data_IF_334529842779
#
_entry.id   IF_334529842779
#
_cell.length_a   1.000
_cell.length_b   1.000
_cell.length_c   1.000
_cell.angle_alpha   90.00
_cell.angle_beta   90.00
_cell.angle_gamma   90.00
#
_symmetry.space_group_name_H-M   'P 1'
#
loop_
_entity.id
_entity.type
_entity.pdbx_description
1 polymer ?
#
# COMPACT_ATOMS: atom_id res chain seq x y z
N UNK A 1 -24.83 -15.78 4.56
CA UNK A 1 -24.33 -15.12 4.54
C UNK A 1 -22.69 -15.40 3.57
N UNK A 2 -22.40 -14.66 2.20
CA UNK A 2 -20.98 -14.91 1.90
C UNK A 2 -20.02 -14.83 3.02
N UNK A 3 -18.86 -15.77 3.16
CA UNK A 3 -18.00 -15.01 4.04
C UNK A 3 -17.15 -13.64 3.46
N UNK A 4 -16.62 -13.00 2.26
CA UNK A 4 -16.39 -11.68 1.91
C UNK A 4 -17.73 -10.39 2.36
N UNK A 5 -19.08 -11.25 2.81
CA UNK A 5 -19.73 -10.24 2.67
C UNK A 5 -20.13 -10.07 4.72
N UNK A 6 -19.15 -11.31 5.57
CA UNK A 6 -18.81 -11.07 6.80
C UNK A 6 -18.00 -10.56 6.85
N UNK A 7 -17.12 -10.59 6.05
CA UNK A 7 -15.67 -9.40 6.40
C UNK A 7 -15.66 -8.47 6.35
N UNK A 8 -16.88 -7.48 5.81
CA UNK A 8 -17.39 -6.34 5.34
C UNK A 8 -18.07 -5.79 6.59
N UNK A 9 -18.57 -6.34 7.47
CA UNK A 9 -20.34 -5.82 8.27
C UNK A 9 -19.17 -5.15 9.20
N UNK A 10 -20.46 -4.27 9.94
CA UNK A 10 -19.73 -3.27 10.08
C UNK A 10 -19.72 -3.61 12.42
N UNK A 11 -18.35 -3.01 12.63
CA UNK A 11 -17.86 -3.35 13.95
C UNK A 11 -17.94 -2.75 14.94
N UNK A 12 -19.08 -1.59 14.90
CA UNK A 12 -18.98 -0.06 16.01
C UNK A 12 -19.31 -0.48 17.01
N UNK A 13 -18.99 -0.49 18.02
CA UNK A 13 -19.20 -0.11 19.08
C UNK A 13 -19.76 1.08 20.19
N UNK A 14 -19.74 2.00 19.30
CA UNK A 14 -20.01 3.75 19.76
C UNK A 14 -18.69 4.13 20.32
N UNK A 15 -17.46 3.85 20.18
CA UNK A 15 -16.57 4.09 20.11
C UNK A 15 -15.34 3.53 19.99
N UNK A 16 -14.49 4.10 19.44
CA UNK A 16 -13.36 3.81 18.78
C UNK A 16 -12.88 4.37 17.45
N UNK A 17 -12.80 3.28 16.14
CA UNK A 17 -12.17 4.15 14.57
C UNK A 17 -12.66 2.40 14.19
N UNK A 18 -13.30 3.25 13.19
CA UNK A 18 -13.84 1.61 11.74
C UNK A 18 -13.13 2.37 10.58
N UNK A 19 -12.56 1.64 9.66
CA UNK A 19 -12.40 2.15 8.33
C UNK A 19 -12.95 0.88 7.39
N UNK A 20 -13.49 1.82 6.17
CA UNK A 20 -13.33 1.03 5.15
C UNK A 20 -12.65 1.26 3.84
N UNK A 21 -11.83 0.41 3.45
CA UNK A 21 -10.60 1.33 2.44
C UNK A 21 -10.73 0.36 1.37
N UNK A 22 -10.54 0.54 -0.04
CA UNK A 22 -9.86 0.31 -1.52
C UNK A 22 -8.58 1.16 -1.78
N UNK A 23 -7.87 0.27 -2.39
CA UNK A 23 -7.11 0.54 -3.85
C UNK A 23 -6.89 0.26 -4.75
N UNK A 24 -7.07 0.70 -6.33
CA UNK A 24 -7.28 0.71 -7.16
C UNK A 24 -5.66 1.15 -8.10
N UNK A 25 -5.27 0.18 -8.61
CA UNK A 25 -3.83 -0.09 -9.32
C UNK A 25 -4.21 -0.28 -10.62
N UNK A 26 -3.80 0.36 -11.82
CA UNK A 26 -4.06 -0.07 -13.06
C UNK A 26 -2.83 -0.59 -13.43
N UNK A 27 -2.60 -2.05 -13.66
CA UNK A 27 -1.42 -2.79 -14.45
C UNK A 27 -0.82 -2.23 -15.39
N UNK A 28 0.41 -1.60 -15.99
CA UNK A 28 0.72 -1.35 -17.06
C UNK A 28 0.75 -0.21 -17.14
N UNK A 29 0.16 0.87 -16.22
CA UNK A 29 0.24 2.29 -16.36
C UNK A 29 0.61 2.87 -14.73
N UNK A 30 0.57 4.17 -14.60
CA UNK A 30 0.85 4.71 -13.68
C UNK A 30 -0.44 5.37 -13.22
N UNK A 31 -1.35 4.66 -13.10
CA UNK A 31 -2.98 5.34 -12.77
C UNK A 31 -3.64 4.73 -11.66
N UNK A 32 -3.94 5.33 -10.18
CA UNK A 32 -4.67 4.22 -9.11
C UNK A 32 -5.32 5.41 -8.72
N UNK A 33 -6.01 4.83 -7.92
CA UNK A 33 -7.30 5.02 -6.87
C UNK A 33 -7.14 5.11 -5.84
N UNK A 34 -7.06 5.53 -4.61
CA UNK A 34 -7.48 4.77 -3.13
C UNK A 34 -8.21 5.66 -2.84
N UNK A 35 -9.25 5.24 -1.50
CA UNK A 35 -10.81 6.12 -1.36
C UNK A 35 -10.83 5.14 0.40
N UNK A 36 -10.64 5.87 0.98
CA UNK A 36 -11.42 5.51 2.40
C UNK A 36 -12.36 5.93 3.10
N UNK A 37 -13.40 5.31 3.88
CA UNK A 37 -14.38 5.63 4.58
C UNK A 37 -14.10 5.38 6.20
N UNK A 38 -14.34 6.26 7.04
CA UNK A 38 -13.82 5.92 8.11
C UNK A 38 -15.27 6.80 9.16
N UNK A 39 -15.20 5.69 10.24
CA UNK A 39 -16.03 6.82 11.71
C UNK A 39 -15.03 6.88 12.33
N UNK A 40 -14.81 7.82 13.45
CA UNK A 40 -13.97 7.65 14.64
C UNK A 40 -14.79 8.82 15.56
N UNK A 41 -14.91 7.63 16.93
CA UNK A 41 -15.24 8.64 18.00
C UNK A 41 -13.98 8.25 19.53
N UNK A 42 -13.77 9.53 19.88
CA UNK A 42 -13.03 9.38 21.14
C UNK A 42 -13.59 10.53 21.97
N UNK A 43 -12.85 11.01 23.02
CA UNK A 43 -13.19 12.18 24.29
C UNK A 43 -13.13 13.41 23.65
N UNK A 44 -12.52 13.60 22.76
CA UNK A 44 -12.44 14.84 21.72
C UNK A 44 -13.65 14.68 20.44
N UNK A 45 -14.50 14.16 20.22
CA UNK A 45 -15.36 14.15 19.34
C UNK A 45 -15.93 12.95 18.52
N UNK A 46 -16.05 13.09 17.40
CA UNK A 46 -16.85 12.24 16.68
C UNK A 46 -17.19 12.68 15.49
N UNK A 47 -16.50 11.74 14.08
CA UNK A 47 -16.60 12.11 13.14
C UNK A 47 -16.78 11.04 12.30
N UNK A 48 -17.27 11.58 10.94
CA UNK A 48 -17.27 10.21 9.72
C UNK A 48 -16.45 11.49 8.40
N UNK A 49 -15.45 10.39 7.77
CA UNK A 49 -14.94 11.09 6.64
C UNK A 49 -14.25 10.08 5.69
N UNK A 50 -14.08 11.00 4.37
CA UNK A 50 -13.99 9.91 3.22
C UNK A 50 -12.55 10.80 2.82
N UNK A 51 -12.35 9.83 2.52
CA UNK A 51 -10.42 10.50 1.63
C UNK A 51 -10.85 9.98 -0.30
N UNK A 52 -10.49 10.23 -0.46
CA UNK A 52 -9.86 10.38 -2.36
C UNK A 52 -8.19 11.14 -2.42
N UNK A 53 -8.00 9.69 -2.92
CA UNK A 53 -6.21 10.21 -3.67
C UNK A 53 -6.66 9.53 -5.11
N UNK A 54 -5.74 10.24 -6.36
CA UNK A 54 -6.09 9.72 -7.43
C UNK A 54 -4.19 10.18 -7.72
N UNK A 55 -3.76 8.78 -8.40
CA UNK A 55 -2.44 9.15 -8.01
C UNK A 55 -2.47 8.90 -10.21
N UNK A 56 -1.61 9.85 -10.82
CA UNK A 56 -1.71 9.50 -12.37
C UNK A 56 -0.32 10.17 -12.96
N UNK A 57 0.68 9.48 -13.35
CA UNK A 57 2.35 10.33 -14.31
C UNK A 57 2.94 10.87 -13.29
N UNK A 58 3.14 10.22 -11.89
CA UNK A 58 3.78 11.14 -10.92
C UNK A 58 3.58 12.01 -10.21
N UNK A 59 2.27 12.75 -10.54
CA UNK A 59 1.17 13.30 -9.75
C UNK A 59 0.46 12.87 -8.98
N UNK A 60 -0.41 13.21 -7.89
CA UNK A 60 -0.63 12.84 -6.90
C UNK A 60 -1.78 14.28 -6.70
N UNK A 61 -3.05 13.92 -6.42
CA UNK A 61 -4.47 14.68 -5.80
C UNK A 61 -4.94 13.77 -4.82
N UNK A 62 -5.08 14.13 -3.77
CA UNK A 62 -5.64 14.32 -2.83
C UNK A 62 -6.40 14.80 -1.70
N UNK A 63 -7.96 14.56 -1.69
CA UNK A 63 -9.01 15.21 -1.39
C UNK A 63 -9.53 14.77 0.08
N UNK A 64 -9.81 15.19 1.41
CA UNK A 64 -10.45 14.83 2.12
C UNK A 64 -12.06 15.56 2.39
N UNK A 65 -13.15 15.12 2.95
CA UNK A 65 -14.37 15.65 3.50
C UNK A 65 -14.42 15.18 4.92
N UNK A 66 -14.88 16.01 5.63
CA UNK A 66 -15.19 15.70 7.48
C UNK A 66 -16.79 15.89 7.28
N UNK A 67 -17.49 15.30 8.25
CA UNK A 67 -18.76 15.16 8.34
C UNK A 67 -19.66 14.74 9.48
N UNK A 68 -20.45 14.81 10.35
CA UNK A 68 -21.04 14.65 11.30
C UNK A 68 -20.80 13.17 11.42
N UNK A 69 -20.93 12.20 12.21
CA UNK A 69 -20.35 11.03 12.64
C UNK A 69 -22.01 10.24 12.03
N UNK A 70 -23.08 11.28 12.33
CA UNK A 70 -24.35 10.32 11.76
C UNK A 70 -24.73 10.32 10.36
N UNK A 71 -23.66 10.94 9.99
CA UNK A 71 -23.42 10.77 7.96
C UNK A 71 -23.50 9.59 7.62
N UNK A 72 -22.77 8.52 8.32
CA UNK A 72 -22.24 7.41 8.02
C UNK A 72 -23.32 6.17 8.53
N UNK A 73 -23.73 5.53 7.84
CA UNK A 73 -24.72 4.55 7.78
C UNK A 73 -24.58 3.05 7.30
N UNK A 74 -24.67 1.93 6.96
CA UNK A 74 -24.29 1.03 7.15
C UNK A 74 -25.76 -0.24 6.78
N UNK A 75 -26.50 0.78 6.94
CA UNK A 75 -28.00 -0.01 6.22
C UNK A 75 -29.21 0.68 5.30
N UNK A 76 -29.49 -0.55 4.02
CA UNK A 76 -30.24 -0.36 2.78
C UNK A 76 -30.89 -1.33 2.75
N UNK A 77 -32.03 -0.64 2.12
CA UNK A 77 -33.15 -0.91 2.03
C UNK A 77 -32.70 -1.93 0.52
N UNK A 78 -32.50 -1.47 -0.71
CA UNK A 78 -31.74 -1.59 -2.38
C UNK A 78 -30.58 -2.96 -1.92
N UNK A 79 -29.82 -2.52 -1.01
CA UNK A 79 -28.65 -3.84 -0.73
C UNK A 79 -28.17 -4.20 0.49
N UNK A 80 -29.56 -4.98 0.65
CA UNK A 80 -29.36 -6.00 2.32
C UNK A 80 -28.75 -6.84 2.56
N UNK A 81 -27.55 -6.91 1.86
CA UNK A 81 -26.45 -7.87 2.03
C UNK A 81 -25.08 -6.83 2.93
N UNK A 82 -25.10 -5.65 2.58
CA UNK A 82 -24.43 -4.92 2.86
C UNK A 82 -23.69 -3.43 2.15
N UNK A 83 -23.92 -2.27 2.86
CA UNK A 83 -23.98 -1.21 2.20
C UNK A 83 -23.70 -0.20 3.03
N UNK A 84 -22.46 0.97 2.63
CA UNK A 84 -21.96 1.29 3.66
C UNK A 84 -22.53 3.31 2.27
N UNK A 85 -22.96 4.06 3.74
CA UNK A 85 -23.38 5.42 2.99
C UNK A 85 -22.50 6.35 3.78
N UNK A 86 -22.08 7.29 3.42
CA UNK A 86 -21.55 8.41 4.15
C UNK A 86 -22.10 9.73 3.34
N UNK A 87 -23.11 10.26 4.04
CA UNK A 87 -23.79 11.85 3.38
C UNK A 87 -24.26 11.28 2.03
N UNK A 88 -23.79 12.32 1.59
CA UNK A 88 -24.61 12.82 -0.19
C UNK A 88 -22.72 12.06 -0.62
N UNK A 89 -21.70 11.83 -0.09
CA UNK A 89 -20.23 12.42 -0.05
C UNK A 89 -19.99 10.52 -0.88
N UNK A 90 -19.80 9.16 -0.65
CA UNK A 90 -19.98 7.97 -1.01
C UNK A 90 -21.42 6.84 -0.93
N UNK A 91 -20.57 6.08 -1.75
CA UNK A 91 -21.45 5.10 -1.08
C UNK A 91 -21.01 3.75 -1.58
N UNK A 92 -20.88 2.54 -1.06
CA UNK A 92 -20.02 1.63 -1.51
C UNK A 92 -20.99 0.58 -0.63
N UNK A 93 -20.35 -0.84 -1.60
CA UNK A 93 -21.16 -2.15 -1.34
C UNK A 93 -20.13 -3.32 -1.88
N UNK A 94 -20.76 -4.21 -2.02
CA UNK A 94 -20.39 -5.37 -2.46
C UNK A 94 -20.36 -5.36 -4.15
N UNK A 95 -19.63 -5.07 -4.63
CA UNK A 95 -19.12 -5.16 -5.99
C UNK A 95 -18.68 -3.57 -6.72
N UNK A 96 -19.04 -2.80 -5.66
CA UNK A 96 -19.22 -1.11 -6.34
C UNK A 96 -18.83 0.13 -5.60
N UNK A 97 -18.16 0.84 -5.88
CA UNK A 97 -18.30 2.11 -4.93
C UNK A 97 -18.37 3.55 -6.21
N UNK A 98 -19.28 4.24 -5.66
CA UNK A 98 -19.51 5.51 -6.20
C UNK A 98 -19.25 6.81 -5.45
N UNK A 99 -18.66 7.92 -5.47
CA UNK A 99 -18.56 9.17 -4.72
C UNK A 99 -18.22 10.25 -5.46
N UNK A 100 -18.05 11.09 -4.70
CA UNK A 100 -17.51 12.51 -5.28
C UNK A 100 -16.40 13.60 -3.49
N UNK A 101 -15.34 13.82 -3.55
CA UNK A 101 -14.83 14.18 -2.47
C UNK A 101 -13.91 14.98 -2.98
N UNK A 102 -14.69 16.49 -2.53
CA UNK A 102 -13.81 17.71 -3.52
C UNK A 102 -13.76 17.95 -4.81
N UNK A 103 -12.69 17.43 -5.80
CA UNK A 103 -12.60 17.68 -6.97
C UNK A 103 -12.76 16.60 -7.94
N UNK A 104 -12.43 15.21 -6.98
CA UNK A 104 -12.32 13.52 -7.14
C UNK A 104 -13.56 13.43 -6.98
N UNK A 105 -14.18 12.58 -8.25
CA UNK A 105 -15.09 11.62 -8.27
C UNK A 105 -15.27 10.61 -8.86
N UNK A 106 -15.77 9.38 -8.30
CA UNK A 106 -15.34 8.00 -8.83
C UNK A 106 -16.97 7.20 -9.25
N UNK A 107 -16.75 6.38 -10.10
CA UNK A 107 -18.02 5.31 -10.52
C UNK A 107 -17.46 4.04 -10.80
N UNK A 108 -17.31 3.10 -9.89
CA UNK A 108 -16.54 1.81 -10.24
C UNK A 108 -17.43 0.54 -9.74
N UNK A 109 -17.45 -0.39 -10.80
CA UNK A 109 -17.58 -1.91 -10.21
C UNK A 109 -16.75 -2.82 -10.46
N UNK A 110 -16.80 -4.14 -9.24
CA UNK A 110 -15.48 -5.00 -9.36
C UNK A 110 -16.24 -6.15 -9.17
N UNK A 111 -15.28 -7.37 -9.04
CA UNK A 111 -15.84 -8.60 -9.19
C UNK A 111 -15.55 -8.93 -7.56
N UNK A 112 -16.64 -9.17 -6.94
CA UNK A 112 -16.54 -9.48 -5.39
C UNK A 112 -16.62 -10.86 -5.54
N UNK A 113 -15.32 -11.56 -4.82
CA UNK A 113 -15.34 -12.79 -4.50
C UNK A 113 -15.76 -13.77 -3.40
N UNK A 114 -16.22 -14.36 -3.14
CA UNK A 114 -17.01 -15.14 -1.53
C UNK A 114 -15.87 -15.25 -0.68
N UNK A 115 -14.82 -15.62 -0.61
CA UNK A 115 -13.74 -15.57 0.33
C UNK A 115 -12.71 -14.58 0.02
N UNK A 116 -12.82 -14.04 1.58
CA UNK A 116 -11.67 -13.20 2.03
C UNK A 116 -10.56 -13.57 2.05
N UNK A 117 -9.75 -12.91 1.57
CA UNK A 117 -8.15 -13.65 1.56
C UNK A 117 -7.58 -12.76 2.83
N UNK A 118 -7.01 -14.19 3.13
CA UNK A 118 -5.63 -14.25 4.49
C UNK A 118 -4.45 -14.10 4.42
N UNK A 119 -3.99 -13.08 4.14
CA UNK A 119 -2.72 -12.44 4.31
C UNK A 119 -2.12 -11.75 5.53
N UNK A 120 -2.92 -11.25 6.76
CA UNK A 120 -2.87 -10.68 7.84
C UNK A 120 -1.94 -11.31 9.07
N UNK A 121 -1.27 -11.11 9.79
CA UNK A 121 -0.85 -12.01 10.77
C UNK A 121 -1.43 -12.71 11.40
N UNK A 122 -1.45 -13.97 11.44
CA UNK A 122 -2.40 -15.31 12.05
C UNK A 122 -2.25 -15.00 13.72
N UNK A 123 -3.00 -14.60 14.58
CA UNK A 123 -2.49 -14.41 15.68
C UNK A 123 -3.74 -15.23 16.95
N UNK A 124 -2.99 -16.04 17.77
CA UNK A 124 -4.72 -16.58 18.88
C UNK A 124 -5.45 -15.62 19.20
N UNK A 125 -6.55 -16.20 18.81
CA UNK A 125 -8.12 -15.55 19.46
C UNK A 125 -8.08 -14.72 20.74
N UNK A 126 -7.18 -15.69 22.00
CA UNK A 126 -6.89 -14.95 23.04
C UNK A 126 -5.91 -13.45 22.99
N UNK A 127 -5.40 -13.37 22.62
CA UNK A 127 -4.52 -12.13 22.43
C UNK A 127 -5.76 -10.78 22.13
N UNK A 128 -5.35 -10.01 23.42
CA UNK A 128 -5.97 -8.83 23.44
C UNK A 128 -5.67 -7.95 22.44
N UNK A 129 -6.36 -7.74 21.32
CA UNK A 129 -6.22 -6.27 20.25
C UNK A 129 -6.78 -5.23 19.99
N UNK A 130 -6.08 -4.20 19.93
CA UNK A 130 -6.82 -2.89 19.91
C UNK A 130 -7.08 -2.24 18.91
N UNK A 131 -6.99 -3.59 17.65
CA UNK A 131 -7.01 -3.00 16.53
C UNK A 131 -7.27 -4.61 15.60
N UNK A 132 -8.31 -4.43 15.04
CA UNK A 132 -8.66 -5.74 14.02
C UNK A 132 -8.76 -5.20 12.49
N UNK A 133 -8.66 -6.27 11.65
CA UNK A 133 -8.52 -6.14 10.16
C UNK A 133 -8.95 -7.44 9.34
N UNK A 134 -9.90 -7.33 8.16
CA UNK A 134 -10.22 -8.18 7.46
C UNK A 134 -9.34 -7.76 6.20
N UNK A 135 -9.84 -8.80 5.36
CA UNK A 135 -9.41 -8.39 4.16
C UNK A 135 -10.44 -8.66 2.72
N UNK A 136 -11.85 -8.45 2.74
CA UNK A 136 -12.83 -9.03 1.85
C UNK A 136 -12.61 -9.42 0.70
N UNK A 137 -11.75 -8.66 -0.56
CA UNK A 137 -11.23 -8.79 -1.71
C UNK A 137 -9.65 -8.16 -2.00
N UNK A 138 -9.37 -9.49 -2.16
CA UNK A 138 -7.78 -8.81 -3.17
C UNK A 138 -7.71 -8.95 -4.91
N UNK A 139 -7.27 -8.24 -5.29
CA UNK A 139 -6.36 -8.47 -7.13
C UNK A 139 -8.13 -8.85 -7.49
N UNK A 140 -9.24 -7.54 -7.01
CA UNK A 140 -10.85 -8.15 -7.74
C UNK A 140 -10.61 -7.34 -9.12
N UNK A 141 -10.95 -7.68 -10.19
CA UNK A 141 -11.03 -7.32 -11.26
C UNK A 141 -11.52 -6.20 -11.16
N UNK A 142 -11.59 -4.67 -11.70
CA UNK A 142 -12.46 -3.23 -12.16
C UNK A 142 -12.67 -2.85 -13.22
N UNK A 143 -14.07 -2.28 -13.46
CA UNK A 143 -14.41 -1.43 -14.41
C UNK A 143 -14.89 0.03 -14.08
N UNK A 144 -14.88 0.65 -14.74
CA UNK A 144 -15.40 1.99 -14.26
C UNK A 144 -14.28 3.28 -14.57
N UNK A 145 -14.51 4.30 -13.70
CA UNK A 145 -13.54 5.79 -14.31
C UNK A 145 -13.30 6.04 -12.52
N UNK A 146 -12.56 6.98 -12.31
CA UNK A 146 -12.48 8.52 -11.32
C UNK A 146 -12.68 9.56 -12.51
N UNK A 147 -12.82 11.15 -12.07
CA UNK A 147 -12.91 11.89 -12.47
C UNK A 147 -11.85 13.43 -11.12
N UNK A 148 -11.27 13.88 -12.38
CA UNK A 148 -10.49 14.57 -11.76
C UNK A 148 -10.51 15.47 -12.47
N UNK A 149 -10.67 17.19 -11.58
CA UNK A 149 -10.55 18.79 -12.22
C UNK A 149 -11.31 18.79 -13.56
N UNK A 150 -12.49 17.87 -13.57
CA UNK A 150 -13.12 17.24 -14.86
C UNK A 150 -13.39 16.90 -15.68
N UNK A 151 -11.66 16.15 -15.50
CA UNK A 151 -11.02 15.09 -16.37
C UNK A 151 -11.24 14.00 -16.01
N UNK A 152 -11.86 13.08 -17.05
CA UNK A 152 -12.09 11.55 -16.97
C UNK A 152 -10.99 10.55 -16.73
N UNK A 153 -10.33 9.57 -16.24
CA UNK A 153 -9.70 8.31 -16.27
C UNK A 153 -10.29 7.41 -16.28
N UNK A 154 -10.00 6.37 -17.28
CA UNK A 154 -10.60 5.22 -17.16
C UNK A 154 -9.75 4.00 -16.08
N UNK A 155 -10.02 2.96 -15.70
CA UNK A 155 -9.79 2.33 -14.68
C UNK A 155 -10.46 0.53 -15.13
N UNK A 156 -10.85 0.52 -16.33
CA UNK A 156 -11.15 -0.48 -16.94
C UNK A 156 -9.76 -1.58 -16.67
N UNK A 157 -9.62 -2.79 -16.19
CA UNK A 157 -8.92 -3.59 -16.27
C UNK A 157 -7.39 -3.69 -14.79
N UNK A 158 -7.77 -2.44 -14.46
CA UNK A 158 -7.61 -2.18 -12.97
C UNK A 158 -7.90 -3.36 -11.96
N UNK A 159 -6.78 -3.61 -11.25
CA UNK A 159 -7.07 -4.21 -10.15
C UNK A 159 -7.30 -4.08 -8.49
N UNK A 160 -8.26 -4.42 -7.67
CA UNK A 160 -8.69 -3.58 -6.94
C UNK A 160 -8.44 -4.48 -5.24
N UNK A 161 -7.32 -3.88 -4.36
CA UNK A 161 -7.41 -4.35 -2.74
C UNK A 161 -8.10 -3.49 -2.12
N UNK A 162 -9.13 -4.62 -0.63
CA UNK A 162 -10.19 -3.93 -0.17
C UNK A 162 -9.67 -4.37 1.42
N UNK A 163 -9.56 -3.89 2.54
CA UNK A 163 -9.67 -4.02 3.75
C UNK A 163 -10.34 -2.95 4.35
N UNK A 164 -11.01 -3.89 5.47
CA UNK A 164 -11.84 -3.43 6.35
C UNK A 164 -11.30 -3.60 7.94
N UNK A 165 -10.84 -2.44 8.68
CA UNK A 165 -10.24 -1.93 9.70
C UNK A 165 -11.11 -1.23 10.77
N UNK A 166 -10.90 -2.08 12.28
CA UNK A 166 -11.56 -1.49 13.33
C UNK A 166 -10.80 -1.74 14.50
N UNK A 167 -11.66 -0.73 16.00
CA UNK A 167 -10.85 -0.97 17.24
C UNK A 167 -10.70 0.10 17.98
N UNK A 168 -10.15 -0.08 19.12
CA UNK A 168 -10.43 0.86 20.24
C UNK A 168 -8.69 1.72 20.75
N UNK A 169 -7.82 1.14 19.51
CA UNK A 169 -6.66 1.59 19.35
C UNK A 169 -5.96 1.57 18.56
N UNK A 170 -5.08 2.14 17.71
CA UNK A 170 -4.39 2.72 16.38
C UNK A 170 -3.13 1.78 17.02
N UNK A 171 -2.74 0.85 15.64
CA UNK A 171 -1.64 0.15 15.75
C UNK A 171 -0.60 1.78 15.97
N UNK A 172 0.82 1.50 16.19
CA UNK A 172 1.17 2.82 16.74
C UNK A 172 2.25 2.82 15.05
N UNK A 173 2.79 1.82 14.64
CA UNK A 173 3.61 1.33 13.45
C UNK A 173 2.85 0.20 12.53
N UNK A 174 3.21 0.80 11.38
CA UNK A 174 2.54 0.19 10.30
C UNK A 174 3.36 0.68 9.26
N UNK A 175 3.68 -0.70 8.50
CA UNK A 175 4.01 -0.99 6.68
C UNK A 175 3.19 -1.63 6.11
N UNK A 176 2.75 -1.29 5.03
CA UNK A 176 2.49 -2.54 4.18
C UNK A 176 3.07 -1.56 2.62
N UNK A 177 3.15 -2.46 1.95
CA UNK A 177 2.85 -2.93 0.51
C UNK A 177 2.28 -3.81 -0.59
N UNK A 178 1.72 -3.27 -1.21
CA UNK A 178 0.81 -4.51 -2.02
C UNK A 178 1.04 -4.03 -3.35
N UNK A 179 1.23 -5.57 -4.32
CA UNK A 179 1.57 -5.58 -5.59
C UNK A 179 0.67 -6.71 -6.48
N UNK A 180 -0.16 -6.12 -7.31
CA UNK A 180 -1.26 -6.87 -7.47
C UNK A 180 -0.87 -7.59 -8.86
N UNK A 181 0.09 -7.50 -9.62
CA UNK A 181 0.86 -7.97 -10.60
C UNK A 181 2.46 -7.44 -10.80
N UNK A 182 2.91 -8.50 -11.47
CA UNK A 182 4.37 -8.47 -11.35
C UNK A 182 4.98 -8.90 -13.44
N UNK A 183 5.46 -7.58 -13.42
CA UNK A 183 5.75 -7.92 -14.96
C UNK A 183 6.21 -9.61 -15.73
N UNK A 184 5.35 -9.72 -16.85
CA UNK A 184 5.85 -11.37 -17.48
C UNK A 184 6.87 -11.45 -18.14
N UNK A 185 7.70 -10.61 -18.31
CA UNK A 185 8.91 -10.73 -19.20
C UNK A 185 9.87 -11.91 -18.97
N UNK A 186 9.87 -12.60 -17.85
CA UNK A 186 10.65 -13.43 -17.51
C UNK A 186 9.38 -14.79 -17.16
N UNK A 187 8.27 -15.19 -17.66
CA UNK A 187 7.38 -16.20 -17.81
C UNK A 187 6.66 -16.57 -16.61
N UNK A 188 6.14 -15.36 -16.33
CA UNK A 188 5.37 -15.44 -14.65
C UNK A 188 4.84 -13.87 -14.45
N UNK A 189 3.74 -13.78 -14.46
CA UNK A 189 3.35 -13.09 -13.61
C UNK A 189 3.02 -13.06 -11.71
N UNK A 190 2.05 -13.01 -11.23
CA UNK A 190 1.82 -12.84 -9.45
C UNK A 190 2.28 -11.77 -9.19
N UNK A 191 1.54 -12.01 -7.43
CA UNK A 191 1.16 -10.79 -7.46
C UNK A 191 2.09 -10.98 -5.36
N UNK A 192 2.14 -9.74 -4.55
CA UNK A 192 2.75 -9.97 -3.47
C UNK A 192 1.61 -8.94 -2.41
N UNK A 193 1.96 -9.51 -0.96
CA UNK A 193 1.60 -8.41 -0.14
C UNK A 193 2.10 -8.57 1.14
N UNK A 194 2.74 -7.23 1.91
CA UNK A 194 3.69 -7.41 2.65
C UNK A 194 2.83 -6.64 4.15
N UNK A 195 2.50 -7.08 5.24
CA UNK A 195 1.79 -6.60 6.62
C UNK A 195 2.53 -6.21 6.94
N UNK A 196 3.56 -5.33 7.79
CA UNK A 196 4.41 -5.56 8.92
C UNK A 196 3.50 -4.32 10.01
N UNK A 197 3.38 -4.76 11.02
CA UNK A 197 2.75 -4.19 12.62
C UNK A 197 3.36 -4.61 13.86
N UNK A 198 3.81 -2.76 14.48
CA UNK A 198 3.78 -3.02 16.18
C UNK A 198 2.77 -2.28 16.80
N UNK A 199 2.39 -3.29 17.85
CA UNK A 199 1.81 -2.14 18.87
C UNK A 199 2.12 -0.84 18.96
N UNK A 200 3.21 -0.59 19.69
CA UNK A 200 4.07 0.13 19.97
C UNK A 200 4.70 0.81 18.91
N UNK A 201 5.18 1.90 18.88
CA UNK A 201 6.48 2.65 18.47
C UNK A 201 7.35 2.91 19.62
N UNK A 202 8.30 2.33 19.36
CA UNK A 202 9.53 2.29 20.73
C UNK A 202 10.32 3.63 19.97
N UNK A 203 10.50 4.80 20.72
CA UNK A 203 11.46 6.18 20.60
C UNK A 203 13.02 5.52 20.01
N UNK A 204 13.25 5.92 18.86
CA UNK A 204 14.54 5.56 17.90
C UNK A 204 15.48 5.74 18.81
N UNK A 205 15.80 6.51 19.77
CA UNK A 205 16.28 7.23 20.30
C UNK A 205 16.52 6.33 21.73
N UNK A 206 16.16 5.06 22.34
CA UNK A 206 16.42 3.97 23.03
C UNK A 206 16.75 3.11 22.90
N UNK A 207 16.43 2.40 21.04
CA UNK A 207 16.47 1.03 21.00
C UNK A 207 17.91 0.99 20.12
N UNK A 208 18.33 1.98 19.29
CA UNK A 208 19.62 2.16 18.85
C UNK A 208 19.06 1.64 17.26
N UNK A 209 17.83 1.22 17.50
CA UNK A 209 17.27 0.33 15.88
C UNK A 209 16.13 1.36 14.90
N UNK A 210 16.33 1.43 14.02
CA UNK A 210 15.70 2.05 13.23
C UNK A 210 13.99 1.89 12.90
N UNK A 211 13.68 0.49 13.12
CA UNK A 211 12.43 -0.10 13.40
C UNK A 211 11.69 -1.00 15.06
N UNK A 212 11.03 -0.72 15.28
CA UNK A 212 10.53 -1.42 16.79
C UNK A 212 10.49 -2.76 16.13
N UNK A 213 10.39 -3.55 16.88
CA UNK A 213 10.10 -4.93 17.13
C UNK A 213 8.36 -4.84 16.26
N UNK A 214 7.92 -6.06 15.79
CA UNK A 214 6.89 -6.19 14.84
C UNK A 214 6.56 -7.27 14.13
N UNK A 215 5.42 -7.59 14.13
CA UNK A 215 5.13 -8.84 13.27
C UNK A 215 5.01 -8.36 11.88
N UNK A 216 5.44 -9.60 10.68
CA UNK A 216 5.49 -9.05 9.63
C UNK A 216 5.49 -9.93 8.57
N UNK A 217 3.70 -10.28 8.22
CA UNK A 217 3.40 -11.19 7.72
C UNK A 217 3.57 -10.94 5.77
N UNK A 218 4.15 -11.85 5.07
CA UNK A 218 4.22 -11.69 3.85
C UNK A 218 3.40 -13.06 2.77
N UNK A 219 2.94 -12.68 1.81
CA UNK A 219 2.39 -13.33 0.85
C UNK A 219 2.44 -13.12 -0.67
N UNK A 220 3.49 -13.95 -1.25
CA UNK A 220 3.82 -13.61 -2.41
C UNK A 220 3.04 -14.94 -3.26
N UNK A 221 2.45 -14.54 -4.74
CA UNK A 221 2.45 -15.74 -5.75
C UNK A 221 2.86 -15.49 -6.97
N UNK A 222 3.72 -16.61 -7.01
CA UNK A 222 4.97 -16.55 -8.16
C UNK A 222 4.00 -17.13 -9.57
N UNK A 223 3.88 -16.35 -10.45
CA UNK A 223 3.21 -16.87 -11.72
C UNK A 223 1.71 -16.83 -11.96
N UNK A 224 0.95 -17.15 -12.60
CA UNK A 224 -0.90 -16.75 -13.03
C UNK A 224 -1.17 -17.94 -13.20
N UNK A 225 -2.44 -18.03 -12.52
CA UNK A 225 -2.77 -19.35 -12.86
C UNK A 225 -3.15 -20.25 -11.34
N UNK A 226 -3.96 -21.52 -11.40
CA UNK A 226 -4.40 -22.35 -10.48
C UNK A 226 -3.26 -23.20 -9.96
N UNK A 227 -1.83 -23.23 -10.51
CA UNK A 227 -0.60 -24.02 -10.38
C UNK A 227 0.50 -23.00 -10.06
N UNK A 228 0.19 -21.77 -9.52
CA UNK A 228 1.11 -20.86 -9.31
C UNK A 228 1.37 -21.47 -7.66
N UNK A 229 2.76 -21.02 -8.39
CA UNK A 229 3.13 -21.28 -6.26
C UNK A 229 3.06 -20.31 -5.61
N UNK A 230 2.38 -20.62 -4.06
CA UNK A 230 2.21 -19.67 -3.18
C UNK A 230 2.86 -19.62 -1.56
N UNK A 231 3.67 -18.79 -1.52
CA UNK A 231 4.49 -18.36 -0.42
C UNK A 231 3.83 -17.48 0.29
N UNK A 232 3.68 -18.14 1.18
CA UNK A 232 2.55 -17.46 2.91
C UNK A 232 3.80 -17.96 3.85
N UNK A 233 3.80 -16.55 4.34
CA UNK A 233 4.24 -16.43 5.41
C UNK A 233 3.73 -15.42 6.29
N UNK A 234 2.65 -15.86 6.49
CA UNK A 234 1.59 -14.77 7.63
C UNK A 234 1.11 -15.63 8.95
N UNK A 235 2.02 -16.95 9.20
CA UNK A 235 1.45 -17.31 10.38
C UNK A 235 2.53 -16.81 11.29
N UNK A 236 2.24 -16.95 12.56
CA UNK A 236 2.88 -16.44 13.76
C UNK A 236 4.14 -16.67 13.83
N UNK A 237 4.95 -17.87 13.56
CA UNK A 237 6.63 -17.92 13.89
C UNK A 237 6.96 -17.37 12.98
N UNK A 238 6.52 -17.38 11.48
CA UNK A 238 6.93 -16.76 10.29
C UNK A 238 6.89 -15.32 10.12
N UNK A 239 6.11 -14.54 10.88
CA UNK A 239 6.13 -12.94 10.91
C UNK A 239 6.86 -12.41 12.26
N UNK A 240 7.11 -13.29 13.31
CA UNK A 240 7.98 -12.99 14.03
C UNK A 240 9.23 -12.85 13.62
N UNK A 241 9.78 -13.67 12.44
CA UNK A 241 11.30 -14.20 11.84
C UNK A 241 11.51 -12.95 10.78
N UNK A 242 10.81 -12.76 10.46
CA UNK A 242 10.65 -11.62 9.03
C UNK A 242 11.12 -10.65 9.34
N UNK A 243 12.32 -10.11 8.50
CA UNK A 243 12.82 -8.90 8.88
C UNK A 243 12.25 -7.95 8.03
N UNK A 244 11.75 -6.74 8.23
CA UNK A 244 11.67 -5.59 7.67
C UNK A 244 12.05 -4.42 8.19
N UNK A 245 12.59 -3.45 7.43
CA UNK A 245 13.39 -2.42 7.44
C UNK A 245 12.37 -1.48 5.92
N UNK A 246 12.50 0.17 7.24
CA UNK A 246 12.26 1.05 6.09
C UNK A 246 13.77 1.55 6.15
N UNK A 247 14.61 1.53 5.27
CA UNK A 247 15.86 2.07 5.19
C UNK A 247 15.99 3.56 4.76
N UNK A 248 14.52 4.08 3.95
CA UNK A 248 14.88 5.61 4.32
C UNK A 248 13.18 6.18 3.78
N UNK A 249 13.13 6.93 3.70
CA UNK A 249 11.36 7.64 3.63
C UNK A 249 11.04 6.86 2.09
N UNK A 250 10.10 6.43 2.33
CA UNK A 250 9.70 5.99 0.55
C UNK A 250 10.37 4.03 0.13
N UNK A 251 10.89 4.11 1.33
CA UNK A 251 11.71 2.25 0.80
C UNK A 251 11.83 1.77 1.94
N UNK A 252 10.72 0.52 1.60
CA UNK A 252 10.50 -1.04 2.39
C UNK A 252 11.72 -1.67 1.80
N UNK A 253 12.26 -2.50 3.07
CA UNK A 253 13.47 -3.43 2.30
C UNK A 253 12.86 -4.70 3.61
N UNK A 254 12.44 -5.60 2.77
CA UNK A 254 12.27 -7.32 3.80
C UNK A 254 13.09 -7.99 3.10
N UNK A 255 12.85 -8.84 4.41
CA UNK A 255 13.84 -10.03 3.98
C UNK A 255 13.54 -11.40 5.04
N UNK A 256 13.16 -12.65 4.43
CA UNK A 256 12.67 -14.43 4.43
C UNK A 256 13.48 -14.98 3.99
N UNK A 257 14.25 -15.98 4.68
CA UNK A 257 14.80 -16.82 4.60
C UNK A 257 14.24 -18.44 5.47
N UNK A 258 14.33 -19.35 5.09
CA UNK A 258 13.49 -20.59 5.51
C UNK A 258 13.66 -21.88 4.44
N UNK A 259 13.68 -22.95 4.92
CA UNK A 259 13.28 -24.48 4.14
C UNK A 259 14.74 -24.28 2.46
N UNK A 260 16.10 -23.65 2.76
CA UNK A 260 16.70 -23.25 2.11
C UNK A 260 16.25 -22.73 1.29
N UNK A 261 15.50 -21.62 1.20
CA UNK A 261 15.54 -20.27 0.01
C UNK A 261 15.44 -19.08 1.20
N UNK A 262 15.67 -17.82 0.28
CA UNK A 262 16.08 -16.47 0.84
C UNK A 262 14.93 -15.99 -0.73
N UNK A 263 14.48 -14.76 0.78
CA UNK A 263 13.40 -13.76 -0.37
C UNK A 263 14.15 -12.58 -0.17
N UNK A 264 14.10 -11.93 -0.58
CA UNK A 264 14.51 -9.92 -0.70
C UNK A 264 13.30 -9.46 -1.24
N UNK A 265 13.19 -8.38 -0.98
CA UNK A 265 11.80 -7.58 -1.66
C UNK A 265 12.12 -6.00 -1.05
N UNK A 266 12.19 -5.77 -2.12
CA UNK A 266 12.25 -3.82 -2.06
C UNK A 266 11.25 -3.12 -2.62
N UNK A 267 10.20 -2.67 -2.12
CA UNK A 267 9.26 -1.83 -2.80
C UNK A 267 9.82 -0.01 -2.13
N UNK A 268 9.25 0.93 -3.29
CA UNK A 268 9.91 2.35 -2.90
C UNK A 268 9.14 2.86 -3.97
N UNK A 269 8.40 4.39 -3.49
CA UNK A 269 7.89 5.46 -4.23
C UNK A 269 8.99 6.80 -3.76
N UNK A 270 8.89 7.47 -4.63
CA UNK A 270 9.63 8.96 -5.27
C UNK A 270 8.37 9.15 -3.88
N UNK A 271 9.34 10.44 -2.47
CA UNK A 271 8.56 11.17 -1.85
C UNK A 271 6.93 11.92 -2.44
N UNK A 272 7.60 12.34 -3.46
CA UNK A 272 6.47 13.25 -4.28
C UNK A 272 5.47 12.98 -4.80
N UNK A 273 5.42 11.18 -4.99
CA UNK A 273 4.47 10.68 -5.11
C UNK A 273 3.49 10.18 -3.83
N UNK A 274 3.45 10.71 -2.10
CA UNK A 274 2.89 10.01 -1.60
C UNK A 274 1.94 11.41 -0.66
N UNK A 275 0.98 10.67 -0.35
CA UNK A 275 -0.22 11.37 0.13
C UNK A 275 0.00 11.17 1.70
N UNK A 276 0.65 12.29 2.39
CA UNK A 276 0.39 12.02 3.69
C UNK A 276 -0.48 12.69 4.66
N UNK A 277 -0.77 12.30 5.58
CA UNK A 277 -2.09 12.64 6.51
C UNK A 277 -1.46 12.43 8.05
N UNK A 278 -1.88 12.93 8.68
CA UNK A 278 -1.63 13.16 10.17
C UNK A 278 -2.73 12.39 10.85
N UNK A 279 -2.92 11.32 11.43
CA UNK A 279 -3.86 10.84 12.26
C UNK A 279 -4.71 10.82 13.48
N UNK A 280 -5.24 10.89 13.92
CA UNK A 280 -5.34 11.45 15.47
C UNK A 280 -5.30 10.03 16.80
N UNK A 281 -4.46 9.77 17.05
CA UNK A 281 -4.58 8.61 18.41
C UNK A 281 -6.03 8.84 19.19
N UNK A 282 -6.53 7.65 19.38
CA UNK A 282 -7.60 7.18 20.36
C UNK A 282 -6.64 7.53 21.82
N UNK A 283 -6.86 8.79 22.57
CA UNK A 283 -6.47 8.85 23.74
C UNK A 283 -5.18 10.04 23.52
N UNK A 284 -5.28 10.40 22.45
CA UNK A 284 -4.19 11.99 21.90
C UNK A 284 -3.02 11.35 21.54
N UNK A 285 -2.18 12.87 20.87
CA UNK A 285 -1.16 12.56 20.03
C UNK A 285 -1.76 12.09 18.08
N UNK A 286 -0.59 12.67 17.78
CA UNK A 286 -0.95 12.22 16.24
C UNK A 286 0.00 10.92 16.03
N UNK A 287 -0.72 10.30 14.79
CA UNK A 287 0.59 9.59 13.84
C UNK A 287 0.51 10.37 12.56
N UNK A 288 1.55 9.37 11.79
CA UNK A 288 1.71 10.20 10.42
C UNK A 288 1.51 9.11 9.40
N UNK A 289 0.72 9.22 8.37
CA UNK A 289 0.64 8.00 7.72
C UNK A 289 0.78 8.77 5.97
N UNK A 290 2.03 8.28 5.46
CA UNK A 290 1.93 8.00 4.24
C UNK A 290 1.73 7.15 3.37
N UNK A 291 1.12 7.56 2.42
CA UNK A 291 0.93 5.88 1.06
C UNK A 291 1.02 6.94 -0.36
N UNK A 292 2.00 6.10 -1.05
CA UNK A 292 2.13 5.92 -2.75
C UNK A 292 1.34 4.99 -3.55
N UNK A 293 0.18 5.80 -4.32
CA UNK A 293 -0.06 4.25 -5.18
C UNK A 293 0.81 4.36 -6.60
N UNK A 294 2.01 4.22 -6.26
CA UNK A 294 2.69 4.27 -7.96
C UNK A 294 3.95 4.24 -7.11
N UNK A 295 3.97 3.29 -6.66
CA UNK A 295 5.43 2.62 -6.21
C UNK A 295 5.53 1.24 -7.41
N UNK A 296 7.09 1.40 -6.91
CA UNK A 296 7.97 -0.02 -7.54
C UNK A 296 8.04 -0.67 -6.69
N UNK A 297 8.18 -2.37 -7.22
CA UNK A 297 8.69 -3.38 -6.74
C UNK A 297 9.62 -3.97 -7.27
N UNK A 298 10.66 -4.97 -6.34
CA UNK A 298 11.69 -6.08 -6.88
C UNK A 298 11.26 -7.03 -5.73
N UNK A 299 11.30 -8.64 -6.23
CA UNK A 299 11.70 -9.14 -5.38
C UNK A 299 12.43 -9.82 -6.14
N UNK A 300 13.08 -10.47 -5.26
CA UNK A 300 14.58 -11.65 -5.37
C UNK A 300 14.38 -12.68 -4.60
N UNK A 301 14.56 -13.80 -5.49
CA UNK A 301 14.52 -15.20 -5.08
C UNK A 301 15.71 -15.85 -5.30
N UNK A 302 16.40 -16.74 -4.20
CA UNK A 302 17.16 -17.29 -3.30
C UNK A 302 17.04 -18.99 -3.18
N UNK A 303 17.52 -20.21 -4.22
CA UNK A 303 18.01 -21.18 -3.41
C UNK A 303 19.16 -21.61 -2.00
N UNK A 304 19.76 -22.04 -1.61
CA UNK A 304 20.72 -22.55 -0.73
C UNK A 304 21.71 -23.22 -1.67
N UNK A 305 22.87 -23.26 -1.72
CA UNK A 305 24.27 -23.78 -2.62
C UNK A 305 25.06 -23.69 -1.56
N UNK A 306 25.49 -24.93 -1.00
CA UNK A 306 26.35 -25.35 0.19
C UNK A 306 26.30 -23.96 1.23
N UNK A 307 27.54 -23.42 1.59
CA UNK A 307 27.02 -22.29 2.39
C UNK A 307 26.94 -20.83 1.80
N UNK A 308 26.24 -20.40 0.77
CA UNK A 308 26.05 -19.56 -0.16
C UNK A 308 24.27 -19.63 -0.17
N UNK A 309 23.83 -18.60 -1.57
CA UNK A 309 22.82 -18.47 -1.73
C UNK A 309 22.85 -18.39 -3.71
N UNK A 310 22.31 -19.02 -4.33
CA UNK A 310 22.38 -18.93 -5.85
C UNK A 310 20.89 -18.54 -5.90
N UNK A 311 20.93 -17.27 -6.90
CA UNK A 311 19.76 -16.97 -7.73
C UNK A 311 18.67 -17.65 -8.63
N UNK A 312 17.15 -17.53 -8.00
CA UNK A 312 16.47 -18.55 -8.65
C UNK A 312 15.57 -18.14 -9.62
N UNK A 313 15.25 -16.61 -8.93
CA UNK A 313 14.03 -15.67 -9.99
C UNK A 313 14.24 -14.63 -9.51
N UNK A 314 13.95 -13.60 -10.50
CA UNK A 314 13.41 -11.79 -10.28
C UNK A 314 12.14 -11.50 -10.98
N UNK A 315 11.31 -10.74 -10.18
CA UNK A 315 9.93 -10.30 -10.28
C UNK A 315 10.09 -8.72 -10.30
N UNK A 316 9.29 -8.13 -10.91
CA UNK A 316 9.52 -6.49 -10.75
C UNK A 316 8.15 -5.88 -11.35
N UNK A 317 8.04 -5.09 -10.95
CA UNK A 317 6.63 -4.38 -10.93
C UNK A 317 6.63 -2.62 -10.37
N UNK A 318 6.24 -1.79 -11.91
CA UNK A 318 6.17 -0.57 -11.77
C UNK A 318 4.24 0.07 -10.72
N UNK A 319 3.89 -1.40 -10.79
CA UNK A 319 2.06 -0.97 -10.17
C UNK A 319 2.24 -1.80 -9.20
N UNK A 320 2.47 -0.84 -7.60
CA UNK A 320 2.40 -1.10 -6.20
C UNK A 320 1.94 0.05 -5.56
N UNK A 321 1.23 -0.52 -4.34
CA UNK A 321 0.96 0.42 -3.37
C UNK A 321 1.63 0.54 -2.25
N UNK A 322 2.05 1.54 -1.40
CA UNK A 322 3.34 1.22 -0.42
C UNK A 322 2.30 2.63 0.84
N UNK A 323 2.46 1.73 1.92
CA UNK A 323 2.30 3.22 2.90
C UNK A 323 3.45 2.80 4.17
N UNK A 324 3.43 3.91 4.55
CA UNK A 324 4.17 4.18 5.88
C UNK A 324 3.18 5.27 7.08
N UNK A 325 3.38 4.36 7.98
CA UNK A 325 2.47 4.56 8.98
C UNK A 325 3.26 4.41 10.63
N UNK A 326 3.41 5.23 11.17
CA UNK A 326 4.26 5.76 12.48
C UNK A 326 4.02 6.91 13.02
N UNK A 327 4.78 7.06 14.35
CA UNK A 327 4.67 8.73 14.89
C UNK A 327 6.33 8.87 14.29
N UNK A 328 6.76 8.80 13.48
CA UNK A 328 7.99 9.47 12.88
C UNK A 328 7.16 10.29 11.77
N UNK A 329 7.63 11.68 11.27
CA UNK A 329 7.00 12.97 10.60
C UNK A 329 8.35 12.31 9.30
N UNK A 330 8.85 12.04 8.38
CA UNK A 330 9.41 12.04 7.20
C UNK A 330 9.50 13.40 7.10
N UNK A 331 10.87 13.88 6.65
CA UNK A 331 10.52 16.15 6.44
C UNK A 331 10.64 15.95 4.59
N UNK A 332 10.84 15.13 4.26
CA UNK A 332 10.63 15.09 2.97
C UNK A 332 9.24 15.24 2.24
N UNK A 333 8.30 14.80 3.09
CA UNK A 333 7.11 14.50 2.73
C UNK A 333 6.06 15.79 3.21
N UNK A 334 4.67 15.91 2.37
CA UNK A 334 4.12 16.90 2.91
C UNK A 334 3.01 16.20 3.63
N UNK A 335 2.18 16.45 5.03
CA UNK A 335 1.33 15.90 5.83
C UNK A 335 0.48 16.99 5.91
N UNK A 336 -1.37 16.51 5.36
CA UNK A 336 -2.30 17.20 5.81
C UNK A 336 -2.75 17.37 7.24
N UNK A 337 -2.89 18.03 7.85
CA UNK A 337 -3.36 17.99 9.56
C UNK A 337 -4.56 17.76 9.71
N UNK A 338 -4.64 16.79 11.01
CA UNK A 338 -6.04 15.90 11.29
C UNK A 338 -7.31 16.80 11.08
N UNK A 339 -7.05 18.11 11.33
CA UNK A 339 -8.75 18.95 10.90
C UNK A 339 -8.80 19.38 9.63
N UNK A 340 -7.56 19.83 8.75
CA UNK A 340 -7.60 20.19 6.92
C UNK A 340 -8.46 19.73 6.25
N UNK A 341 -9.46 19.93 5.59
CA UNK A 341 -9.80 19.91 4.06
C UNK A 341 -9.52 19.22 3.56
N UNK A 342 -8.34 19.89 3.41
CA UNK A 342 -7.49 19.71 1.72
C UNK A 342 -5.98 20.12 1.87
N UNK A 343 -5.55 18.94 1.13
CA UNK A 343 -3.57 18.81 1.12
C UNK A 343 -3.22 20.38 0.86
N UNK A 344 -3.72 21.00 -0.39
CA UNK A 344 -3.48 22.17 -0.68
C UNK A 344 -3.25 23.22 0.53
N UNK A 345 -3.60 23.12 1.57
CA UNK A 345 -3.94 23.93 2.73
C UNK A 345 -2.98 23.77 3.47
N UNK A 346 -1.68 23.07 2.99
CA UNK A 346 -0.69 22.59 4.43
C UNK A 346 0.29 22.32 3.80
N UNK A 347 0.67 23.02 2.48
CA UNK A 347 1.92 23.50 1.38
C UNK A 347 2.96 24.20 2.32
N UNK A 348 3.65 23.50 2.77
CA UNK A 348 4.94 24.18 3.48
C UNK A 348 5.56 25.43 3.15
N UNK A 349 5.75 26.41 2.66
CA UNK A 349 6.41 27.22 2.06
C UNK A 349 8.09 26.95 1.98
N UNK A 350 8.72 26.06 0.91
CA UNK A 350 9.91 25.57 0.94
C UNK A 350 9.71 24.65 -0.15
N UNK A 351 8.24 23.65 -0.45
CA UNK A 351 9.19 22.21 -1.02
C UNK A 351 8.29 22.60 -2.78
N UNK A 352 8.61 23.49 -3.20
CA UNK A 352 8.52 23.70 -4.61
C UNK A 352 10.11 23.07 -5.58
N UNK A 353 9.88 22.19 -5.96
CA UNK A 353 11.28 21.70 -6.88
C UNK A 353 10.30 21.86 -7.98
N UNK A 354 10.27 23.04 -8.56
CA UNK A 354 10.05 23.29 -9.85
C UNK A 354 10.81 22.07 -10.65
N UNK A 355 10.93 21.20 -11.07
CA UNK A 355 11.93 20.45 -12.49
C UNK A 355 10.75 20.51 -13.84
N UNK A 356 11.40 21.45 -14.84
CA UNK A 356 11.71 21.41 -16.33
C UNK A 356 10.89 20.23 -16.75
N UNK A 357 9.84 20.79 -17.28
CA UNK A 357 9.15 19.63 -18.35
C UNK A 357 10.22 18.64 -18.68
N UNK A 358 9.41 17.25 -19.07
CA UNK A 358 10.33 16.16 -19.76
C UNK A 358 10.54 16.36 -21.03
N UNK A 359 11.78 16.76 -21.71
CA UNK A 359 12.25 16.40 -22.81
C UNK A 359 11.10 15.82 -24.15
N UNK A 360 10.88 16.77 -25.15
CA UNK A 360 10.11 15.89 -26.17
C UNK A 360 9.44 14.38 -26.18
N UNK A 361 8.59 13.72 -26.11
CA UNK A 361 8.57 12.55 -25.80
C UNK A 361 7.76 12.31 -27.27
N UNK A 362 8.80 11.62 -28.01
CA UNK A 362 8.44 10.80 -29.00
C UNK A 362 7.05 9.98 -29.17
N UNK A 363 6.45 10.11 -30.17
CA UNK A 363 4.55 9.52 -30.43
C UNK A 363 4.56 7.94 -29.92
N UNK A 364 3.68 7.55 -29.30
CA UNK A 364 3.77 6.58 -28.38
C UNK A 364 3.31 5.45 -29.45
N UNK A 365 4.52 4.52 -30.00
CA UNK A 365 4.05 3.26 -30.89
C UNK A 365 2.18 2.92 -30.83
N UNK A 366 2.42 2.70 -31.74
CA UNK A 366 0.85 1.90 -32.40
C UNK A 366 0.54 0.88 -31.82
N UNK A 367 -1.14 0.56 -31.26
CA UNK A 367 -1.49 -0.90 -31.20
C UNK A 367 -0.59 -2.05 -31.85
N UNK A 368 0.17 -2.88 -31.06
CA UNK A 368 0.50 -4.19 -31.91
C UNK A 368 2.20 -4.25 -31.95
N UNK A 369 2.33 -3.01 -31.36
CA UNK A 369 3.84 -3.12 -31.56
C UNK A 369 4.74 -3.15 -30.13
N UNK A 370 5.43 -4.66 -30.10
CA UNK A 370 5.84 -4.85 -28.97
C UNK A 370 7.02 -3.98 -28.65
N UNK A 371 7.69 -3.05 -27.75
CA UNK A 371 8.53 -2.51 -27.30
C UNK A 371 9.17 -4.03 -26.41
N UNK A 372 10.43 -4.25 -27.28
CA UNK A 372 11.35 -4.85 -26.91
C UNK A 372 11.59 -4.00 -25.77
N UNK A 373 11.58 -4.30 -24.42
CA UNK A 373 12.69 -3.65 -23.37
C UNK A 373 13.77 -4.42 -23.12
N UNK A 374 15.23 -3.88 -23.22
CA UNK A 374 16.11 -5.01 -23.22
C UNK A 374 16.12 -6.19 -21.76
N UNK A 375 16.45 -7.21 -21.48
CA UNK A 375 16.81 -7.52 -20.10
C UNK A 375 17.36 -6.81 -19.46
N UNK A 376 17.00 -6.44 -18.17
CA UNK A 376 18.00 -5.19 -17.27
C UNK A 376 18.74 -6.35 -16.55
N UNK A 377 20.03 -5.87 -16.96
CA UNK A 377 21.50 -6.35 -16.63
C UNK A 377 21.91 -5.40 -15.42
N UNK A 378 20.97 -5.32 -14.41
CA UNK A 378 21.44 -4.20 -12.87
C UNK A 378 20.48 -4.35 -12.10
N UNK A 379 21.08 -4.34 -10.82
CA UNK A 379 20.25 -4.48 -9.31
C UNK A 379 19.75 -2.61 -8.97
N UNK A 380 18.89 -2.13 -8.66
CA UNK A 380 18.63 -1.07 -8.27
C UNK A 380 19.46 -0.83 -6.74
N UNK A 381 20.41 -0.17 -6.10
CA UNK A 381 20.89 0.29 -5.25
C UNK A 381 19.90 1.33 -4.67
N UNK A 382 19.00 1.03 -3.88
CA UNK A 382 18.34 2.06 -2.98
C UNK A 382 18.84 2.68 -1.68
N UNK A 383 20.41 2.56 -1.47
CA UNK A 383 20.58 3.11 -0.81
C UNK A 383 21.51 2.23 -0.12
N UNK A 384 21.52 0.28 -0.27
CA UNK A 384 22.32 -0.70 0.18
C UNK A 384 23.63 -0.15 -0.28
N UNK A 385 24.82 -0.41 0.50
CA UNK A 385 26.14 -0.34 0.13
C UNK A 385 26.06 -2.10 -0.56
N UNK A 386 26.75 -1.77 -1.74
CA UNK A 386 27.32 -3.19 -1.93
C UNK A 386 27.84 -3.99 -1.13
N UNK A 387 28.50 -3.36 0.16
CA UNK A 387 29.51 -4.31 1.22
C UNK A 387 27.64 -5.11 2.03
N UNK A 388 26.36 -4.06 1.91
CA UNK A 388 25.48 -4.48 2.51
C UNK A 388 24.51 -5.66 1.76
N UNK A 389 24.44 -5.41 0.36
CA UNK A 389 23.95 -6.61 -0.83
C UNK A 389 25.03 -7.98 -0.44
N UNK A 390 25.89 -7.69 -0.38
CA UNK A 390 27.26 -9.04 -0.47
C UNK A 390 26.84 -9.64 1.00
N UNK A 391 27.09 -9.03 2.18
CA UNK A 391 26.54 -9.51 3.06
C UNK A 391 25.08 -10.25 3.50
N UNK A 392 24.18 -9.23 2.63
CA UNK A 392 23.04 -10.32 2.73
C UNK A 392 23.08 -11.57 1.85
N UNK A 393 23.28 -11.63 0.34
CA UNK A 393 23.30 -12.59 -0.88
C UNK A 393 24.21 -13.37 -0.52
N UNK A 394 25.69 -13.45 0.57
CA UNK A 394 26.77 -14.40 0.90
C UNK A 394 27.53 -14.78 -0.59
N UNK A 395 27.50 -13.44 -1.69
CA UNK A 395 27.94 -14.12 -3.04
C UNK A 395 29.30 -13.21 -3.39
N UNK A 396 30.06 -14.19 -4.15
CA UNK A 396 31.02 -13.89 -4.36
C UNK A 396 31.42 -12.33 -5.32
N UNK A 397 31.81 -11.42 -5.93
CA UNK A 397 31.86 -10.06 -6.53
C UNK A 397 30.89 -10.84 -7.90
N UNK A 398 30.02 -10.34 -8.25
CA UNK A 398 28.95 -10.85 -9.39
C UNK A 398 29.46 -9.43 -9.60
N UNK A 399 29.69 -9.43 -10.57
CA UNK A 399 29.73 -8.23 -11.83
C UNK A 399 28.49 -7.27 -12.25
N UNK A 400 27.60 -6.83 -11.23
CA UNK A 400 26.46 -6.85 -11.35
C UNK A 400 26.84 -5.00 -11.35
N UNK A 401 26.03 -4.22 -11.94
CA UNK A 401 25.87 -2.69 -12.42
C UNK A 401 24.92 -1.99 -11.29
N UNK A 402 25.71 -1.64 -10.04
CA UNK A 402 24.13 -1.13 -9.34
C UNK A 402 23.89 0.23 -9.77
N UNK A 403 22.52 0.44 -10.82
CA UNK A 403 22.22 2.08 -11.14
C UNK A 403 21.45 2.65 -9.75
N UNK A 404 22.41 3.80 -9.36
CA UNK A 404 21.21 4.56 -8.52
C UNK A 404 19.33 5.08 -9.24
N UNK A 405 18.00 4.87 -8.90
CA UNK A 405 16.90 4.92 -9.73
C UNK A 405 17.26 6.65 -9.35
N UNK A 406 17.27 8.03 -9.86
CA UNK A 406 17.36 8.86 -9.90
C UNK A 406 15.76 9.38 -9.25
N UNK A 407 14.67 8.74 -9.29
CA UNK A 407 13.07 9.29 -8.63
C UNK A 407 13.22 8.64 -7.29
N UNK A 408 14.34 7.48 -7.09
CA UNK A 408 14.59 7.10 -5.74
C UNK A 408 15.70 8.42 -4.67
N UNK A 409 16.49 8.85 -5.84
CA UNK A 409 17.49 9.85 -4.74
C UNK A 409 17.63 11.22 -5.52
N UNK A 410 17.28 12.08 -3.76
CA UNK A 410 17.52 13.26 -4.08
C UNK A 410 18.88 13.54 -4.34
N UNK A 411 19.34 15.20 -4.73
CA UNK A 411 20.78 15.41 -4.73
C UNK A 411 20.73 16.09 -3.31
N UNK A 412 21.79 15.04 -2.83
CA UNK A 412 22.14 15.92 -1.52
C UNK A 412 21.94 14.54 -0.15
N UNK A 413 21.93 13.39 -0.82
CA UNK A 413 21.53 12.47 0.50
C UNK A 413 22.58 11.15 0.24
#
# INVERSE_FOLDING_TARGET
MVPSLQANQPRWSGSGFEIWFFVVLLPGSSRALWVRLTRIADDKGSDARVWAVVSEDGATTAEREILALEALTTESEEHPDFHLRVGEVASFGHGFSEGKCGTISWSLRFEAGDAPAVRLPQLPSFIPLGTHSTHPHAEAPVTGHVEIDGRRVNLDGALLTQMHIWGSARVEWLRWAWVPRFDSTNGGGGALEITAVAAKAEPAAKSGKRDPQHLCAMWLRLGDGPDAEVIDNSGLTKTMRASVRSIRPGVLHHVAAGNGRRIVIRTWAAPQTMAGWNYRKIGGGDLHVAQSNQAHCEVELYRRAGLGWRPEARLRSTCAALEFHGPDHFAELAYVPWEAAQARDAAQPGSVATLAAPAEASEPPGPGDWIETPRPAAIVALGLTYRAHAEETGSSPDPLVFRKDPAAWSPGG
#
